data_IF_741307407766
#
_entry.id   IF_741307407766
#
_cell.length_a   1.000
_cell.length_b   1.000
_cell.length_c   1.000
_cell.angle_alpha   90.00
_cell.angle_beta   90.00
_cell.angle_gamma   90.00
#
_symmetry.space_group_name_H-M   'P 1'
#
loop_
_entity.id
_entity.type
_entity.pdbx_description
1 polymer ?
#
# COMPACT_ATOMS: atom_id res chain seq x y z
N UNK A 1 -0.48 7.92 -21.77
CA UNK A 1 -1.03 7.69 -20.87
C UNK A 1 -2.32 8.78 -20.69
N UNK A 2 -3.28 7.99 -20.29
CA UNK A 2 -4.69 9.44 -19.80
C UNK A 2 -4.09 10.16 -18.54
N UNK A 3 -4.33 11.43 -18.89
CA UNK A 3 -4.01 12.07 -17.76
C UNK A 3 -4.94 11.82 -16.59
N UNK A 4 -4.60 11.57 -15.50
CA UNK A 4 -5.43 11.34 -14.13
C UNK A 4 -5.48 12.66 -13.35
N UNK A 5 -6.50 12.89 -12.63
CA UNK A 5 -6.28 13.73 -11.25
C UNK A 5 -5.69 13.12 -10.79
N UNK A 6 -4.79 13.38 -9.88
CA UNK A 6 -4.34 12.94 -8.57
C UNK A 6 -5.17 13.15 -7.33
N UNK A 7 -4.73 13.09 -6.31
CA UNK A 7 -5.29 14.38 -4.77
C UNK A 7 -5.64 12.67 -4.02
N UNK A 8 -5.84 13.42 -2.73
CA UNK A 8 -6.07 13.06 -1.23
C UNK A 8 -7.57 11.77 -1.51
N UNK A 9 -8.53 12.51 -2.25
CA UNK A 9 -9.70 11.68 -2.05
C UNK A 9 -9.79 10.25 -3.01
N UNK A 10 -8.49 10.48 -4.50
CA UNK A 10 -8.31 9.26 -5.11
C UNK A 10 -8.12 8.29 -4.06
N UNK A 11 -6.63 8.58 -3.76
CA UNK A 11 -5.83 8.06 -2.86
C UNK A 11 -6.82 7.14 -1.14
N UNK A 12 -7.49 7.91 -0.56
CA UNK A 12 -8.61 7.13 0.00
C UNK A 12 -9.48 6.05 -0.57
N UNK A 13 -9.58 6.33 -2.23
CA UNK A 13 -10.80 5.30 -2.47
C UNK A 13 -9.96 4.05 -2.93
N UNK A 14 -9.13 4.37 -3.81
CA UNK A 14 -7.72 3.13 -4.30
C UNK A 14 -7.25 2.29 -2.90
N UNK A 15 -7.01 2.86 -1.81
CA UNK A 15 -6.51 2.09 -0.83
C UNK A 15 -7.76 1.33 -0.02
N UNK A 16 -9.09 1.89 -0.37
CA UNK A 16 -9.90 1.11 0.00
C UNK A 16 -10.62 0.01 -0.74
N UNK A 17 -10.32 0.24 -2.27
CA UNK A 17 -11.08 -0.60 -2.99
C UNK A 17 -10.07 -2.16 -2.80
N UNK A 18 -8.38 -1.53 -2.69
CA UNK A 18 -7.93 -2.80 -2.91
C UNK A 18 -7.68 -3.68 -1.54
N UNK A 19 -8.15 -2.83 -0.27
CA UNK A 19 -8.25 -2.93 0.87
C UNK A 19 -9.58 -4.62 1.33
N UNK A 20 -10.57 -3.83 0.00
CA UNK A 20 -11.73 -4.70 0.33
C UNK A 20 -11.65 -5.90 -0.73
N UNK A 21 -10.62 -5.30 -1.82
CA UNK A 21 -10.49 -6.90 -2.70
C UNK A 21 -9.66 -7.71 -2.19
N UNK A 22 -8.71 -7.54 -0.76
CA UNK A 22 -7.84 -8.46 -0.55
C UNK A 22 -8.30 -9.17 0.54
N UNK A 23 -9.21 -8.31 1.46
CA UNK A 23 -10.33 -8.88 2.64
C UNK A 23 -11.11 -9.93 2.02
N UNK A 24 -11.71 -9.63 0.24
CA UNK A 24 -12.99 -10.50 -0.18
C UNK A 24 -13.76 -10.06 -0.38
N UNK A 25 -14.23 -8.49 0.51
CA UNK A 25 -15.43 -7.92 0.58
C UNK A 25 -16.53 -7.76 -0.78
N UNK A 26 -14.93 -7.29 -1.74
CA UNK A 26 -15.27 -7.55 -3.32
C UNK A 26 -14.56 -8.04 -4.34
N UNK A 27 -15.33 -8.46 -4.87
CA UNK A 27 -14.34 -9.73 -6.26
C UNK A 27 -13.68 -8.88 -6.95
N UNK A 28 -12.86 -9.23 -7.73
CA UNK A 28 -11.85 -8.88 -8.52
C UNK A 28 -12.80 -8.60 -9.90
N UNK A 29 -14.01 -8.85 -10.09
CA UNK A 29 -14.56 -8.83 -11.50
C UNK A 29 -14.65 -7.11 -12.12
N UNK A 30 -14.40 -6.76 -13.10
CA UNK A 30 -14.36 -5.62 -13.57
C UNK A 30 -15.98 -4.72 -13.19
N UNK A 31 -17.22 -5.61 -12.99
CA UNK A 31 -18.19 -4.46 -13.24
C UNK A 31 -18.34 -4.19 -11.13
N UNK A 32 -18.25 -5.33 -10.41
CA UNK A 32 -18.01 -5.33 -9.09
C UNK A 32 -17.12 -4.14 -8.51
N UNK A 33 -16.08 -4.10 -9.33
CA UNK A 33 -14.81 -2.96 -8.84
C UNK A 33 -15.79 -2.08 -9.24
N UNK A 34 -16.03 -1.38 -10.67
CA UNK A 34 -16.76 -0.09 -10.80
C UNK A 34 -17.65 0.65 -10.26
N UNK A 35 -19.12 -0.47 -9.58
CA UNK A 35 -19.52 -0.77 -8.94
C UNK A 35 -19.29 -0.11 -7.59
N UNK A 36 -18.39 -0.64 -6.96
CA UNK A 36 -17.76 -0.52 -5.92
C UNK A 36 -17.10 0.98 -5.69
N UNK A 37 -16.35 0.79 -6.54
CA UNK A 37 -15.45 2.42 -6.69
C UNK A 37 -16.61 3.73 -6.85
N UNK A 38 -17.63 3.36 -7.43
CA UNK A 38 -18.54 4.66 -7.63
C UNK A 38 -19.34 4.71 -6.56
N UNK A 39 -19.39 4.14 -6.00
CA UNK A 39 -20.01 3.98 -4.21
C UNK A 39 -19.36 4.93 -3.29
N UNK A 40 -17.90 4.33 -3.42
CA UNK A 40 -16.84 5.29 -2.66
C UNK A 40 -16.87 6.54 -2.94
N UNK A 41 -16.87 6.88 -4.45
CA UNK A 41 -16.78 8.40 -4.89
C UNK A 41 -18.18 8.86 -4.12
N UNK A 42 -19.78 8.36 -4.00
CA UNK A 42 -20.51 8.92 -3.57
C UNK A 42 -20.18 9.66 -2.20
N UNK A 43 -19.95 8.17 -1.31
CA UNK A 43 -19.59 8.42 0.01
C UNK A 43 -19.00 9.62 0.23
N UNK A 44 -17.91 9.99 -0.36
CA UNK A 44 -17.61 11.52 -0.12
C UNK A 44 -18.31 12.83 -0.43
N UNK A 45 -19.24 12.34 -1.28
CA UNK A 45 -20.13 13.83 -1.63
C UNK A 45 -19.77 14.09 -2.86
N UNK A 46 -19.61 13.13 -3.83
CA UNK A 46 -19.11 13.59 -5.40
C UNK A 46 -19.04 12.95 -5.90
N UNK A 47 -19.72 12.98 -7.43
CA UNK A 47 -20.45 12.72 -8.39
C UNK A 47 -19.10 11.78 -9.48
N UNK A 48 -19.55 10.36 -9.64
CA UNK A 48 -18.30 9.84 -11.01
C UNK A 48 -18.65 10.79 -11.85
N UNK A 49 -17.46 10.57 -12.14
CA UNK A 49 -17.25 11.07 -14.09
C UNK A 49 -16.59 10.45 -15.05
N UNK A 50 -16.67 10.86 -16.01
CA UNK A 50 -16.32 9.85 -17.40
C UNK A 50 -14.83 9.78 -17.62
N UNK A 51 -13.81 11.21 -17.67
CA UNK A 51 -12.79 11.44 -18.21
C UNK A 51 -12.18 11.63 -16.43
N UNK A 52 -10.86 10.62 -16.38
CA UNK A 52 -10.12 10.82 -15.42
C UNK A 52 -9.41 12.06 -15.29
N UNK A 53 -8.89 12.50 -16.53
CA UNK A 53 -8.47 14.03 -15.99
C UNK A 53 -9.73 15.16 -15.51
N UNK A 54 -10.66 15.23 -14.95
CA UNK A 54 -11.65 16.36 -14.59
C UNK A 54 -11.94 16.00 -13.15
N UNK A 55 -11.89 14.78 -12.58
CA UNK A 55 -12.23 14.49 -11.42
C UNK A 55 -12.23 12.64 -11.27
N UNK A 56 -12.94 12.22 -10.36
CA UNK A 56 -12.61 10.91 -9.87
C UNK A 56 -13.83 10.06 -11.07
N UNK A 57 -13.00 9.02 -11.52
CA UNK A 57 -13.75 8.06 -12.28
C UNK A 57 -13.82 6.75 -11.84
N UNK A 58 -14.85 6.03 -11.90
CA UNK A 58 -14.87 4.29 -11.48
C UNK A 58 -14.27 3.45 -12.36
N UNK A 59 -14.54 3.74 -13.31
CA UNK A 59 -13.56 2.65 -14.13
C UNK A 59 -11.94 2.86 -14.17
N UNK A 60 -11.84 4.01 -14.29
CA UNK A 60 -10.28 4.53 -13.57
C UNK A 60 -9.67 3.76 -12.41
N UNK A 61 -10.73 4.27 -11.16
CA UNK A 61 -9.96 3.79 -10.02
C UNK A 61 -10.17 2.22 -9.98
N UNK A 62 -10.89 1.42 -10.40
CA UNK A 62 -11.22 -0.27 -11.11
C UNK A 62 -10.60 -0.60 -11.93
N UNK A 63 -9.85 -0.24 -12.98
CA UNK A 63 -8.53 -0.56 -13.69
C UNK A 63 -7.49 -0.24 -12.88
N UNK A 64 -7.25 0.46 -12.15
CA UNK A 64 -5.90 1.09 -11.68
C UNK A 64 -5.56 -0.34 -10.54
N UNK A 65 -6.47 0.11 -9.51
CA UNK A 65 -7.10 -1.62 -8.91
C UNK A 65 -6.42 -3.28 -9.26
N UNK A 66 -6.71 -3.03 -10.73
CA UNK A 66 -7.01 -4.37 -11.22
C UNK A 66 -5.47 -4.66 -11.81
N UNK A 67 -5.00 -3.78 -12.28
CA UNK A 67 -4.00 -3.61 -12.73
C UNK A 67 -2.58 -3.50 -11.83
N UNK A 68 -2.72 -3.25 -10.45
CA UNK A 68 -2.29 -3.12 -9.57
C UNK A 68 -2.08 -4.63 -9.05
N UNK A 69 -3.01 -5.11 -8.77
CA UNK A 69 -2.87 -6.87 -8.42
C UNK A 69 -2.38 -7.32 -9.28
N UNK A 70 -2.43 -7.12 -10.94
CA UNK A 70 -1.69 -8.31 -11.64
C UNK A 70 -0.53 -7.73 -11.64
N UNK A 71 0.18 -6.98 -11.17
CA UNK A 71 1.85 -6.31 -11.31
C UNK A 71 2.36 -8.29 -10.65
N UNK A 72 3.55 -8.31 -11.23
CA UNK A 72 3.73 -9.82 -11.22
C UNK A 72 4.47 -9.86 -10.00
N UNK A 73 5.09 -9.11 -8.88
CA UNK A 73 5.53 -8.82 -7.59
C UNK A 73 4.41 -9.05 -6.36
N UNK A 74 3.31 -8.49 -7.35
CA UNK A 74 1.94 -8.67 -6.12
C UNK A 74 1.42 -9.82 -6.33
N UNK A 75 1.35 -10.23 -7.38
CA UNK A 75 0.47 -11.78 -8.20
C UNK A 75 1.51 -12.54 -7.36
N UNK A 76 2.56 -12.82 -6.94
CA UNK A 76 3.27 -13.78 -6.41
C UNK A 76 2.73 -13.69 -4.90
N UNK A 77 2.81 -12.95 -4.27
CA UNK A 77 2.56 -12.53 -2.72
C UNK A 77 0.91 -12.52 -2.76
N UNK A 78 0.05 -12.40 -3.46
CA UNK A 78 -1.12 -12.41 -2.96
C UNK A 78 -1.68 -13.74 -2.39
N UNK A 79 -1.26 -14.95 -2.28
CA UNK A 79 -1.87 -16.05 -1.94
C UNK A 79 -1.88 -15.93 -0.32
N UNK A 80 -0.28 -15.04 0.63
CA UNK A 80 -0.86 -15.11 1.84
C UNK A 80 -0.28 -13.65 1.88
N UNK A 81 -0.88 -12.33 1.22
CA UNK A 81 -1.01 -10.85 1.62
C UNK A 81 -2.28 -10.80 2.33
N UNK A 82 -1.97 -10.41 3.28
CA UNK A 82 -3.00 -9.59 4.30
C UNK A 82 -3.06 -7.60 4.37
N UNK A 83 -4.85 -7.77 4.64
CA UNK A 83 -4.57 -6.11 4.13
C UNK A 83 -4.63 -5.56 5.53
N UNK A 84 -4.15 -4.01 5.92
CA UNK A 84 -4.30 -3.45 6.90
C UNK A 84 -4.31 -3.96 7.89
N UNK A 85 -2.38 -4.26 7.91
CA UNK A 85 -1.81 -5.03 9.27
C UNK A 85 -1.10 -3.91 10.19
N UNK A 86 -2.17 -4.12 11.74
CA UNK A 86 -1.11 -3.48 12.80
C UNK A 86 0.22 -3.77 12.76
N UNK A 87 0.90 -2.92 13.22
CA UNK A 87 2.63 -3.24 13.64
C UNK A 87 2.73 -2.21 14.33
N UNK A 88 3.03 -2.61 15.58
CA UNK A 88 4.10 -2.12 17.03
C UNK A 88 5.76 -2.32 17.16
N UNK A 89 6.16 -1.26 17.68
CA UNK A 89 7.50 -1.31 18.04
C UNK A 89 7.81 -0.64 19.79
N UNK A 90 8.09 -1.28 20.06
CA UNK A 90 8.15 -1.21 21.92
C UNK A 90 9.98 -0.59 21.76
N UNK A 91 9.93 0.61 22.18
CA UNK A 91 11.60 0.21 21.99
C UNK A 91 11.08 1.64 23.67
N UNK A 92 12.83 0.67 24.55
CA UNK A 92 13.11 1.68 26.16
C UNK A 92 14.30 2.47 25.72
N UNK A 93 14.35 3.40 26.27
CA UNK A 93 15.28 4.33 26.00
C UNK A 93 15.20 5.21 27.87
N UNK A 94 16.73 4.89 28.19
CA UNK A 94 16.27 5.40 29.16
C UNK A 94 15.35 5.00 31.11
N UNK A 95 14.88 3.83 30.31
CA UNK A 95 13.84 3.28 31.55
C UNK A 95 12.56 3.72 31.18
N UNK A 96 12.03 4.36 30.15
CA UNK A 96 10.94 5.06 29.22
C UNK A 96 10.30 3.91 28.18
N UNK A 97 9.33 3.34 28.34
CA UNK A 97 8.78 2.48 27.15
C UNK A 97 8.42 3.35 26.34
N UNK A 98 8.68 3.57 25.13
CA UNK A 98 8.06 4.23 24.18
C UNK A 98 7.37 2.96 23.05
N UNK A 99 6.18 3.03 22.71
CA UNK A 99 5.22 2.13 21.90
C UNK A 99 5.21 3.30 20.69
N UNK A 100 4.98 2.41 19.64
CA UNK A 100 5.09 3.21 18.30
C UNK A 100 4.29 2.24 17.32
N UNK A 101 3.14 2.59 17.24
CA UNK A 101 2.15 1.72 15.96
C UNK A 101 1.94 2.48 15.17
N UNK A 102 1.69 1.56 13.74
CA UNK A 102 1.54 1.88 12.53
C UNK A 102 0.52 1.10 12.08
N UNK A 103 -0.43 1.38 10.81
CA UNK A 103 -1.19 -0.04 10.22
C UNK A 103 -0.25 0.06 8.52
N UNK A 104 0.43 -1.06 8.83
CA UNK A 104 0.81 -1.08 7.20
C UNK A 104 -0.26 -1.76 6.41
N UNK A 105 0.04 -1.62 5.24
CA UNK A 105 -1.17 -1.46 4.39
C UNK A 105 -1.71 -2.82 3.98
N UNK A 106 -0.34 -3.32 3.56
CA UNK A 106 -0.60 -5.23 3.54
C UNK A 106 0.88 -5.48 3.74
N UNK A 107 0.83 -6.96 4.46
CA UNK A 107 2.36 -7.82 4.89
C UNK A 107 1.75 -9.30 4.26
N UNK A 108 2.97 -10.31 3.93
CA UNK A 108 3.03 -11.37 4.01
C UNK A 108 3.91 -11.68 5.35
N UNK A 109 3.31 -13.10 5.91
CA UNK A 109 3.78 -13.76 7.23
C UNK A 109 4.27 -14.77 6.55
N UNK A 110 5.69 -15.62 6.87
CA UNK A 110 5.89 -16.73 7.11
C UNK A 110 5.20 -18.15 7.60
N UNK A 111 5.79 -18.86 7.57
CA UNK A 111 5.19 -20.32 8.19
C UNK A 111 5.29 -20.25 10.03
N UNK A 112 6.49 -19.42 10.28
CA UNK A 112 6.53 -19.45 11.55
C UNK A 112 5.96 -18.12 12.12
N UNK A 113 4.84 -17.20 11.32
CA UNK A 113 4.34 -16.39 11.49
C UNK A 113 4.62 -15.27 11.68
N UNK A 114 5.90 -15.01 11.34
CA UNK A 114 6.59 -13.69 11.23
C UNK A 114 6.84 -13.25 10.07
N UNK A 115 6.28 -11.42 10.17
CA UNK A 115 6.21 -11.15 8.56
C UNK A 115 7.32 -10.95 7.65
N UNK A 116 7.32 -11.01 6.75
CA UNK A 116 8.41 -11.49 5.68
C UNK A 116 8.62 -10.03 4.76
N UNK A 117 7.62 -9.83 3.66
CA UNK A 117 7.29 -8.55 2.97
C UNK A 117 6.59 -7.74 3.50
N UNK A 118 6.66 -6.27 3.24
CA UNK A 118 5.81 -5.10 3.70
C UNK A 118 5.60 -4.42 2.41
N UNK A 119 4.36 -4.35 2.02
CA UNK A 119 3.39 -3.49 1.06
C UNK A 119 3.28 -2.17 1.49
N UNK A 120 3.63 -1.50 0.67
CA UNK A 120 2.94 0.33 0.82
C UNK A 120 2.52 0.53 -0.56
N UNK A 121 0.85 0.86 -0.44
CA UNK A 121 0.20 1.71 -2.04
C UNK A 121 0.25 2.69 -1.77
N UNK A 122 1.06 3.32 -2.64
CA UNK A 122 0.87 4.95 -3.21
C UNK A 122 0.03 5.23 -4.27
N UNK A 123 -0.80 6.22 -4.20
CA UNK A 123 -1.95 6.69 -5.41
C UNK A 123 -1.11 7.56 -6.39
N UNK A 124 0.13 8.33 -6.12
CA UNK A 124 0.62 9.60 -6.48
C UNK A 124 0.21 9.13 -8.08
N UNK A 125 0.42 10.20 -8.68
CA UNK A 125 0.20 10.21 -10.30
C UNK A 125 2.09 10.54 -10.34
N UNK A 126 2.76 11.28 -9.90
CA UNK A 126 4.05 11.23 -10.42
C UNK A 126 5.14 12.42 -9.03
N UNK A 127 5.14 11.12 -8.41
CA UNK A 127 5.78 11.62 -7.08
C UNK A 127 7.19 11.73 -7.47
N UNK A 128 7.88 13.04 -6.81
CA UNK A 128 9.24 13.89 -6.86
C UNK A 128 9.79 12.88 -6.06
N UNK A 129 11.78 13.04 -6.28
CA UNK A 129 12.32 12.41 -5.67
C UNK A 129 12.16 12.72 -3.95
N UNK A 130 12.03 13.72 -3.03
CA UNK A 130 11.83 13.70 -1.88
C UNK A 130 10.58 13.21 -1.69
N UNK A 131 9.26 13.31 -2.47
CA UNK A 131 7.86 12.53 -1.96
C UNK A 131 9.18 10.42 -1.84
N UNK A 132 9.50 10.38 -2.94
CA UNK A 132 9.91 8.57 -3.26
C UNK A 132 10.89 8.30 -1.93
N UNK A 133 11.61 9.08 -1.55
CA UNK A 133 12.84 9.33 -0.29
C UNK A 133 11.97 9.19 1.07
N UNK A 134 10.81 10.55 1.08
CA UNK A 134 10.20 10.04 2.16
C UNK A 134 9.37 8.42 2.41
N UNK A 135 8.88 8.05 1.12
CA UNK A 135 8.25 6.72 1.17
C UNK A 135 9.16 5.56 1.48
N UNK A 136 10.35 5.90 1.31
CA UNK A 136 11.33 5.04 1.07
C UNK A 136 11.78 4.96 3.22
N UNK A 137 11.74 6.00 3.93
CA UNK A 137 11.94 6.01 5.17
C UNK A 137 10.70 5.53 5.94
N UNK A 138 9.59 5.76 5.24
CA UNK A 138 8.21 5.06 6.09
C UNK A 138 8.46 3.53 5.22
N UNK A 139 8.99 2.74 4.81
CA UNK A 139 8.37 1.69 4.71
C UNK A 139 9.67 1.13 5.37
N UNK A 140 10.77 2.05 5.92
CA UNK A 140 12.44 1.02 6.87
C UNK A 140 11.47 1.49 7.94
N UNK A 141 11.11 2.28 8.37
CA UNK A 141 10.46 2.28 9.58
C UNK A 141 9.37 0.98 9.77
N UNK A 142 8.61 0.51 8.90
CA UNK A 142 7.40 -0.56 8.93
C UNK A 142 8.43 -1.48 8.98
N UNK A 143 9.95 -2.21 8.33
CA UNK A 143 10.98 -3.17 8.40
C UNK A 143 11.22 -3.39 9.67
N UNK A 144 11.68 -2.06 10.59
CA UNK A 144 12.08 -2.02 11.70
C UNK A 144 11.14 -2.61 13.00
N UNK A 145 9.81 -2.12 12.99
CA UNK A 145 9.06 -2.54 13.40
C UNK A 145 8.71 -3.56 13.60
N UNK A 146 8.48 -4.43 12.23
CA UNK A 146 8.40 -5.56 11.96
C UNK A 146 9.30 -7.16 12.22
N UNK A 147 10.45 -6.35 11.55
CA UNK A 147 11.42 -7.29 11.39
C UNK A 147 11.30 -8.37 9.97
N UNK A 148 10.25 -7.56 9.29
CA UNK A 148 10.26 -7.97 7.80
C UNK A 148 11.39 -7.70 7.46
N UNK A 149 11.88 -8.95 6.27
CA UNK A 149 13.25 -8.74 5.34
C UNK A 149 13.35 -8.15 4.18
N UNK A 150 11.97 -7.02 3.64
CA UNK A 150 12.09 -6.74 2.38
C UNK A 150 10.32 -5.80 2.55
N UNK A 151 10.76 -4.33 2.12
CA UNK A 151 9.28 -4.29 1.34
C UNK A 151 9.12 -3.41 -0.11
N UNK A 152 7.94 -3.46 -0.32
CA UNK A 152 7.96 -2.88 -1.29
C UNK A 152 6.53 -1.29 -1.69
N UNK A 153 7.24 -0.47 -2.22
CA UNK A 153 6.24 0.52 -2.36
C UNK A 153 6.05 0.50 -3.56
N UNK A 154 4.67 0.96 -3.85
CA UNK A 154 3.71 0.33 -5.18
C UNK A 154 3.00 1.60 -5.62
N UNK A 155 3.66 2.18 -6.29
CA UNK A 155 2.96 3.27 -7.29
C UNK A 155 1.98 2.92 -8.33
N UNK A 156 0.66 2.91 -7.72
CA UNK A 156 -0.21 2.41 -8.47
C UNK A 156 -0.61 3.11 -9.48
N UNK A 157 -0.44 3.82 -9.43
CA UNK A 157 -0.92 4.63 -11.01
C UNK A 157 0.14 4.76 -12.10
N UNK A 158 1.19 4.72 -12.11
CA UNK A 158 2.55 4.50 -12.90
C UNK A 158 2.66 2.71 -13.23
N UNK A 159 2.47 1.55 -12.21
CA UNK A 159 2.37 0.31 -11.90
C UNK A 159 3.80 -0.03 -12.09
N UNK A 160 4.69 0.87 -10.81
CA UNK A 160 5.92 0.48 -10.22
C UNK A 160 6.16 -0.01 -9.25
N UNK A 161 6.99 -0.98 -9.12
CA UNK A 161 7.30 -1.29 -7.46
C UNK A 161 8.65 -1.24 -7.39
N UNK A 162 8.60 -0.90 -6.36
CA UNK A 162 9.99 -0.43 -5.81
C UNK A 162 10.41 -1.06 -4.58
N UNK A 163 11.41 -1.90 -4.58
CA UNK A 163 11.98 -2.75 -3.36
C UNK A 163 13.00 -2.07 -2.25
N UNK A 164 12.42 -2.01 -1.02
CA UNK A 164 13.28 -1.49 0.09
C UNK A 164 13.85 -2.58 1.07
N UNK A 165 15.48 -2.79 1.58
CA UNK A 165 15.62 -3.82 2.05
C UNK A 165 15.57 -3.33 3.33
N UNK A 166 15.69 -3.90 4.22
CA UNK A 166 15.80 -4.00 5.64
C UNK A 166 17.64 -3.76 5.99
N UNK A 167 17.40 -2.63 6.85
CA UNK A 167 19.14 -2.34 6.87
C UNK A 167 19.86 -3.37 8.15
N UNK A 168 20.69 -4.13 7.36
CA UNK A 168 21.53 -5.24 8.58
C UNK A 168 22.39 -3.90 9.60
N UNK A 169 21.56 -4.79 10.47
CA UNK A 169 22.67 -4.58 12.05
C UNK A 169 23.63 -4.77 11.88
N UNK A 170 24.41 -4.62 11.55
CA UNK A 170 25.93 -4.56 11.82
C UNK A 170 25.58 -5.04 13.71
N UNK A 171 25.38 -6.19 13.97
CA UNK A 171 25.89 -6.36 14.97
C UNK A 171 27.20 -6.79 15.09
N UNK A 172 27.88 -5.93 15.82
CA UNK A 172 29.96 -6.32 15.91
C UNK A 172 29.89 -7.53 16.64
N UNK A 173 30.92 -7.85 14.87
CA UNK A 173 31.98 -8.93 15.90
C UNK A 173 32.99 -8.21 16.80
N UNK A 174 32.67 -8.69 18.19
CA UNK A 174 33.02 -8.13 18.97
C UNK A 174 33.83 -10.22 19.63
N UNK A 175 35.23 -9.54 19.36
CA UNK A 175 35.63 -10.50 19.66
C UNK A 175 36.18 -10.57 21.52
#
# INVERSE_FOLDING_TARGET
>A
AALVQGGRERGLILHKLIEEVLTGEVTEAEAALIERAADLIRSLGRSPVADPATGLSADELAACVARTLALPDIAALRPGLLAEFPVYAAQATDGVETATAGIADALTVGKDGRPVVVVDWKSDVNPDAQTLDHYRAQVRAYLDMTGAERGLIVLMTSGTVMLVLATKSTEGEAI
#
